data_IF_323807205185
#
_entry.id   IF_323807205185
#
_cell.length_a   1.000
_cell.length_b   1.000
_cell.length_c   1.000
_cell.angle_alpha   90.00
_cell.angle_beta   90.00
_cell.angle_gamma   90.00
#
_symmetry.space_group_name_H-M   'P 1'
#
loop_
_entity.id
_entity.type
_entity.pdbx_description
1 polymer ?
#
# COMPACT_ATOMS: atom_id res chain seq x y z
N UNK A 1 6.67 -15.53 -30.01
CA UNK A 1 5.37 -15.19 -29.11
C UNK A 1 5.16 -15.68 -28.06
N UNK A 2 5.51 -15.05 -27.17
CA UNK A 2 5.47 -15.47 -26.31
C UNK A 2 4.15 -16.21 -25.30
N UNK A 3 4.04 -17.69 -25.09
CA UNK A 3 2.61 -18.32 -24.81
C UNK A 3 2.60 -17.29 -23.54
N UNK A 4 1.46 -16.48 -23.12
CA UNK A 4 1.07 -15.95 -22.26
C UNK A 4 0.06 -17.16 -21.11
N UNK A 5 0.39 -17.78 -20.48
CA UNK A 5 -0.01 -18.41 -20.09
C UNK A 5 -1.73 -18.02 -19.00
N UNK A 6 -2.66 -18.70 -19.39
CA UNK A 6 -3.85 -18.13 -19.26
C UNK A 6 -4.10 -17.76 -17.48
N UNK A 7 -4.70 -16.52 -17.85
CA UNK A 7 -5.41 -16.13 -16.30
C UNK A 7 -5.78 -16.81 -15.40
N UNK A 8 -5.30 -16.62 -14.25
CA UNK A 8 -5.85 -17.74 -13.06
C UNK A 8 -7.20 -17.20 -12.56
N UNK A 9 -7.82 -16.39 -13.59
CA UNK A 9 -9.09 -15.57 -12.93
C UNK A 9 -9.88 -15.25 -14.32
N UNK A 10 -11.54 -14.73 -14.52
CA UNK A 10 -12.24 -14.58 -15.31
C UNK A 10 -13.08 -13.46 -14.82
N UNK A 11 -13.22 -12.79 -15.40
CA UNK A 11 -14.36 -11.53 -15.42
C UNK A 11 -15.71 -12.35 -15.16
N UNK A 12 -16.73 -11.64 -14.39
CA UNK A 12 -18.14 -11.81 -14.10
C UNK A 12 -18.88 -10.88 -13.66
N UNK A 13 -20.34 -11.04 -13.76
CA UNK A 13 -21.00 -9.46 -13.31
C UNK A 13 -21.33 -10.45 -11.97
N UNK A 14 -21.02 -9.77 -11.18
CA UNK A 14 -21.44 -10.13 -9.99
C UNK A 14 -22.69 -9.57 -8.88
N UNK A 15 -23.59 -9.98 -8.46
CA UNK A 15 -24.71 -9.49 -7.95
C UNK A 15 -24.48 -8.12 -6.87
N UNK A 16 -25.44 -7.01 -7.35
CA UNK A 16 -24.75 -5.71 -6.30
C UNK A 16 -23.57 -5.16 -6.51
N UNK A 17 -22.51 -5.34 -7.14
CA UNK A 17 -21.59 -5.43 -7.36
C UNK A 17 -20.91 -4.87 -9.05
N UNK A 18 -21.68 -5.41 -10.07
CA UNK A 18 -20.62 -4.81 -11.63
C UNK A 18 -20.08 -5.75 -11.55
N UNK A 19 -19.48 -5.74 -12.35
CA UNK A 19 -17.86 -6.66 -13.02
C UNK A 19 -17.17 -7.13 -12.03
N UNK A 20 -16.44 -8.51 -11.73
CA UNK A 20 -15.39 -8.59 -10.96
C UNK A 20 -14.96 -9.83 -11.21
N UNK A 21 -13.59 -10.33 -10.78
CA UNK A 21 -12.69 -11.03 -11.13
C UNK A 21 -13.15 -12.25 -10.54
N UNK A 22 -13.00 -13.55 -10.80
CA UNK A 22 -13.36 -14.63 -10.01
C UNK A 22 -12.51 -15.88 -10.22
N UNK A 23 -11.56 -16.32 -8.70
CA UNK A 23 -10.59 -17.02 -9.58
C UNK A 23 -11.19 -18.43 -10.18
N UNK A 24 -10.34 -18.74 -11.04
CA UNK A 24 -11.01 -20.30 -12.11
C UNK A 24 -10.49 -21.16 -11.35
N UNK A 25 -9.58 -21.17 -10.84
CA UNK A 25 -8.32 -22.34 -10.04
C UNK A 25 -8.03 -21.81 -8.47
N UNK A 26 -7.11 -22.99 -7.65
CA UNK A 26 -7.02 -22.25 -6.41
C UNK A 26 -5.54 -21.37 -6.97
N UNK A 27 -5.73 -20.35 -6.10
CA UNK A 27 -4.32 -19.25 -6.04
C UNK A 27 -3.75 -19.14 -4.74
N UNK A 28 -2.38 -19.95 -4.70
CA UNK A 28 -1.65 -19.95 -3.64
C UNK A 28 -1.32 -18.52 -3.21
N UNK A 29 -0.71 -18.60 -1.93
CA UNK A 29 -0.08 -17.17 -1.11
C UNK A 29 0.72 -16.99 -1.97
N UNK A 30 0.89 -15.65 -1.94
CA UNK A 30 2.38 -15.09 -3.19
C UNK A 30 2.51 -15.17 -4.36
N UNK A 31 1.29 -16.06 -4.80
CA UNK A 31 1.75 -15.92 -5.94
C UNK A 31 1.26 -14.62 -7.54
N UNK A 32 1.55 -14.43 -8.03
CA UNK A 32 1.21 -13.81 -9.32
C UNK A 32 -0.23 -14.17 -9.80
N UNK A 33 -0.96 -13.03 -9.58
CA UNK A 33 -2.27 -13.10 -10.50
C UNK A 33 -2.07 -12.25 -11.96
N UNK A 34 -2.13 -11.09 -11.75
CA UNK A 34 -1.84 -10.45 -12.93
C UNK A 34 -0.39 -9.70 -13.06
N UNK A 35 0.07 -9.39 -14.49
CA UNK A 35 0.66 -8.43 -14.70
C UNK A 35 0.79 -7.36 -15.55
N UNK A 36 0.39 -6.24 -15.73
CA UNK A 36 0.33 -5.34 -16.31
C UNK A 36 1.00 -3.79 -16.45
N UNK A 37 1.27 -3.66 -17.84
CA UNK A 37 1.32 -2.10 -17.89
C UNK A 37 0.46 -1.25 -17.98
N UNK A 38 0.68 0.15 -17.65
CA UNK A 38 -0.37 1.10 -17.21
C UNK A 38 -0.43 1.61 -18.75
N UNK A 39 -2.52 1.90 -19.13
CA UNK A 39 -2.45 2.06 -20.62
C UNK A 39 -2.15 3.49 -20.46
N UNK A 40 -2.27 4.34 -19.46
CA UNK A 40 -2.08 5.82 -19.06
C UNK A 40 -1.12 5.75 -17.78
N UNK A 41 -0.14 6.01 -17.75
CA UNK A 41 0.83 6.90 -16.48
C UNK A 41 1.35 8.10 -16.90
N UNK A 42 0.69 8.44 -15.63
CA UNK A 42 1.55 9.90 -15.15
C UNK A 42 2.06 9.86 -13.41
N UNK A 43 3.53 10.24 -13.74
CA UNK A 43 4.44 10.53 -12.57
C UNK A 43 3.54 11.37 -11.75
N UNK A 44 3.95 11.19 -10.07
CA UNK A 44 3.40 11.97 -9.04
C UNK A 44 3.25 13.67 -9.58
N UNK A 45 4.61 13.84 -9.66
CA UNK A 45 4.73 15.40 -10.08
C UNK A 45 4.44 15.72 -11.39
N UNK A 46 3.69 14.91 -12.64
CA UNK A 46 3.00 15.52 -13.32
C UNK A 46 1.59 15.15 -13.26
N UNK A 47 0.89 14.87 -12.57
CA UNK A 47 -0.23 14.47 -11.92
C UNK A 47 -1.58 15.56 -11.60
N UNK A 48 -1.80 15.80 -13.22
CA UNK A 48 -2.77 17.27 -13.02
C UNK A 48 -3.49 16.67 -14.54
N UNK A 49 -4.60 17.87 -14.26
CA UNK A 49 -5.94 17.73 -15.14
C UNK A 49 -5.64 17.49 -16.52
N UNK A 50 -4.81 18.95 -16.80
CA UNK A 50 -4.31 19.06 -17.96
C UNK A 50 -3.29 17.51 -19.05
N UNK A 51 -2.43 17.36 -18.29
CA UNK A 51 -1.72 15.87 -18.56
C UNK A 51 -2.72 14.56 -18.69
N UNK A 52 -3.42 14.35 -17.97
CA UNK A 52 -4.87 13.21 -18.22
C UNK A 52 -4.85 13.58 -19.66
N UNK A 53 -5.91 14.93 -20.15
CA UNK A 53 -6.12 14.58 -21.24
C UNK A 53 -5.52 14.57 -22.27
N UNK A 54 -4.07 15.45 -22.30
CA UNK A 54 -3.07 15.41 -23.43
C UNK A 54 -2.45 14.07 -23.34
N UNK A 55 -2.03 13.01 -22.51
CA UNK A 55 -1.91 11.43 -22.73
C UNK A 55 -2.97 10.90 -23.21
N UNK A 56 -4.28 11.29 -22.98
CA UNK A 56 -5.58 10.08 -23.68
C UNK A 56 -5.43 10.25 -25.05
N UNK A 57 -5.09 12.30 -25.25
CA UNK A 57 -4.87 12.43 -27.40
C UNK A 57 -3.68 11.94 -27.34
N UNK A 58 -2.90 11.37 -26.84
CA UNK A 58 -1.72 10.63 -27.28
C UNK A 58 -2.08 8.98 -27.79
N UNK A 59 -2.90 8.57 -26.75
CA UNK A 59 -2.86 7.12 -27.55
C UNK A 59 -3.47 6.67 -28.63
N UNK A 60 -3.26 5.60 -28.86
CA UNK A 60 -4.02 4.68 -30.07
C UNK A 60 -5.19 5.29 -30.31
N UNK A 61 -5.75 5.15 -31.51
CA UNK A 61 -7.20 5.09 -31.92
C UNK A 61 -8.02 3.81 -30.82
N UNK A 62 -7.31 2.74 -30.72
CA UNK A 62 -7.61 1.04 -30.05
C UNK A 62 -7.54 1.56 -28.82
N UNK A 63 -6.42 2.31 -28.13
CA UNK A 63 -6.38 2.39 -26.51
C UNK A 63 -7.48 3.79 -26.18
N UNK A 64 -7.48 4.54 -26.78
CA UNK A 64 -8.87 5.20 -26.37
C UNK A 64 -10.00 4.85 -26.54
N UNK A 65 -10.26 3.42 -27.48
CA UNK A 65 -11.93 2.88 -27.05
C UNK A 65 -11.76 2.22 -26.20
N UNK A 66 -10.55 1.58 -26.06
CA UNK A 66 -10.38 0.53 -24.81
C UNK A 66 -10.92 1.64 -23.10
N UNK A 67 -9.88 2.56 -23.16
CA UNK A 67 -10.30 3.40 -21.91
C UNK A 67 -11.70 4.34 -21.88
N UNK A 68 -12.18 4.20 -22.94
CA UNK A 68 -13.65 4.83 -23.03
C UNK A 68 -14.64 3.91 -22.42
N UNK A 69 -14.57 2.76 -22.31
CA UNK A 69 -15.36 1.57 -21.98
C UNK A 69 -15.10 0.82 -20.73
N UNK A 70 -13.93 2.21 -20.14
CA UNK A 70 -14.02 1.54 -18.70
C UNK A 70 -15.03 2.68 -17.86
N UNK A 71 -15.47 1.71 -16.51
CA UNK A 71 -16.20 2.95 -15.40
C UNK A 71 -16.18 4.06 -15.23
N UNK A 72 -16.93 4.86 -15.10
CA UNK A 72 -16.83 6.23 -14.73
C UNK A 72 -18.03 6.71 -14.13
N UNK A 73 -17.77 7.24 -12.78
CA UNK A 73 -18.43 7.64 -11.65
C UNK A 73 -18.78 8.93 -11.69
N UNK A 74 -18.44 9.73 -12.70
CA UNK A 74 -18.45 11.39 -12.87
C UNK A 74 -19.06 11.15 -14.16
N UNK A 75 -20.45 10.36 -14.44
CA UNK A 75 -20.81 10.45 -15.60
C UNK A 75 -22.30 12.14 -15.23
N UNK A 76 -22.44 12.80 -16.12
CA UNK A 76 -22.94 13.80 -16.25
C UNK A 76 -24.43 13.78 -15.76
N UNK A 77 -25.15 12.45 -16.04
CA UNK A 77 -26.84 12.14 -15.68
C UNK A 77 -26.57 11.60 -14.14
N UNK A 78 -25.54 11.46 -13.66
CA UNK A 78 -25.46 10.64 -11.95
C UNK A 78 -26.29 11.72 -11.21
N UNK A 79 -27.42 11.88 -10.25
CA UNK A 79 -28.03 12.06 -9.41
C UNK A 79 -27.39 11.95 -7.94
N UNK A 80 -25.99 10.82 -8.15
CA UNK A 80 -25.83 10.52 -7.18
C UNK A 80 -24.15 11.18 -6.34
N UNK A 81 -23.79 12.16 -7.25
CA UNK A 81 -22.79 12.68 -7.27
C UNK A 81 -22.35 13.39 -5.72
N UNK A 82 -21.51 12.94 -4.68
CA UNK A 82 -21.26 13.31 -2.99
C UNK A 82 -20.83 14.84 -3.17
N UNK A 83 -21.30 15.51 -2.56
CA UNK A 83 -20.67 16.90 -2.54
C UNK A 83 -18.63 17.19 -2.70
N UNK A 84 -18.37 16.40 -2.08
CA UNK A 84 -16.83 16.01 -2.66
C UNK A 84 -16.37 15.93 -4.32
N UNK A 85 -17.03 14.86 -4.38
CA UNK A 85 -17.46 14.54 -6.68
C UNK A 85 -17.69 16.09 -7.39
N UNK A 86 -19.07 16.73 -6.37
CA UNK A 86 -19.07 17.90 -7.05
C UNK A 86 -18.29 18.70 -6.83
N UNK A 87 -17.93 19.22 -6.21
CA UNK A 87 -16.44 20.01 -6.08
C UNK A 87 -15.34 20.15 -6.89
N UNK A 88 -14.83 18.52 -6.77
CA UNK A 88 -13.44 17.69 -7.49
C UNK A 88 -14.13 18.55 -9.01
N UNK A 89 -15.22 18.58 -9.30
CA UNK A 89 -15.32 18.32 -10.81
C UNK A 89 -15.65 20.02 -11.28
N UNK A 90 -16.31 20.64 -10.56
CA UNK A 90 -16.43 22.04 -10.83
C UNK A 90 -14.57 22.62 -10.46
N UNK A 91 -13.99 22.03 -9.73
CA UNK A 91 -12.65 22.63 -10.24
C UNK A 91 -11.86 22.04 -11.33
N UNK A 92 -12.18 20.95 -12.04
CA UNK A 92 -11.87 20.39 -13.08
C UNK A 92 -12.29 21.18 -14.37
N UNK A 93 -13.25 21.56 -14.56
CA UNK A 93 -14.15 22.34 -15.75
C UNK A 93 -13.62 23.13 -16.20
N UNK A 94 -13.03 24.54 -15.61
CA UNK A 94 -12.37 25.41 -16.28
C UNK A 94 -11.15 25.09 -16.88
N UNK A 95 -10.31 24.00 -16.91
CA UNK A 95 -9.53 23.62 -17.50
C UNK A 95 -9.51 22.31 -18.68
N UNK A 96 -10.67 21.86 -18.46
CA UNK A 96 -10.85 20.79 -19.36
C UNK A 96 -11.90 21.72 -20.79
N UNK A 97 -12.02 22.88 -20.36
CA UNK A 97 -12.80 23.60 -20.99
C UNK A 97 -11.89 24.47 -22.45
N UNK A 98 -10.66 24.54 -21.77
CA UNK A 98 -9.09 25.04 -22.68
C UNK A 98 -9.30 24.13 -23.72
N UNK A 99 -9.53 22.84 -23.56
CA UNK A 99 -8.71 22.31 -24.71
C UNK A 99 -9.66 22.36 -26.37
N UNK A 100 -9.04 22.38 -27.10
CA UNK A 100 -9.44 22.93 -28.52
C UNK A 100 -9.65 21.72 -29.09
N UNK A 101 -8.79 21.03 -28.97
CA UNK A 101 -8.76 19.67 -29.65
C UNK A 101 -9.29 18.19 -29.18
N UNK A 102 -10.38 18.69 -28.82
CA UNK A 102 -11.58 17.84 -27.80
C UNK A 102 -12.56 18.45 -27.13
N UNK A 103 -13.65 18.10 -27.34
CA UNK A 103 -15.22 18.96 -26.56
C UNK A 103 -14.86 18.59 -25.01
N UNK A 104 -15.45 19.61 -24.36
CA UNK A 104 -15.87 19.43 -23.33
C UNK A 104 -16.57 18.17 -22.24
N UNK A 105 -17.53 17.59 -22.94
CA UNK A 105 -18.23 16.72 -22.65
C UNK A 105 -17.30 15.41 -22.57
N UNK A 106 -16.44 15.22 -23.75
CA UNK A 106 -15.58 14.10 -23.83
C UNK A 106 -14.36 14.30 -23.04
N UNK A 107 -14.05 15.42 -22.74
CA UNK A 107 -13.06 15.62 -21.72
C UNK A 107 -13.03 15.44 -20.50
N UNK A 108 -14.41 16.00 -19.61
CA UNK A 108 -15.31 15.59 -18.71
C UNK A 108 -15.06 13.86 -18.45
N UNK A 109 -15.59 13.17 -19.53
CA UNK A 109 -15.99 11.96 -19.61
C UNK A 109 -14.27 10.83 -19.45
N UNK A 110 -13.39 11.59 -20.45
CA UNK A 110 -11.75 10.87 -20.24
C UNK A 110 -11.63 11.26 -18.32
N UNK A 111 -11.38 12.72 -18.39
CA UNK A 111 -11.37 13.00 -16.29
C UNK A 111 -12.09 12.10 -15.86
N UNK A 112 -13.42 11.51 -15.90
CA UNK A 112 -13.79 11.33 -15.31
C UNK A 112 -13.76 9.73 -14.62
N UNK A 113 -13.90 9.01 -16.26
CA UNK A 113 -12.48 7.82 -16.21
C UNK A 113 -11.24 7.42 -15.19
N UNK A 114 -10.44 8.68 -15.42
CA UNK A 114 -9.25 8.76 -15.38
C UNK A 114 -9.56 8.58 -13.29
N UNK A 115 -10.32 9.52 -13.15
CA UNK A 115 -10.79 9.69 -11.50
C UNK A 115 -11.32 8.28 -10.82
N UNK A 116 -11.53 7.89 -11.57
CA UNK A 116 -12.76 6.68 -10.98
C UNK A 116 -11.97 5.30 -11.04
N UNK A 117 -10.68 5.24 -11.70
CA UNK A 117 -10.13 3.70 -12.33
C UNK A 117 -8.11 3.91 -12.13
N UNK A 118 -8.16 5.43 -11.63
CA UNK A 118 -6.57 5.25 -11.51
C UNK A 118 -6.13 5.07 -9.95
N UNK A 119 -4.87 4.23 -10.48
CA UNK A 119 -3.97 3.59 -9.19
C UNK A 119 -2.75 4.79 -8.82
N UNK A 120 -2.18 4.55 -8.33
CA UNK A 120 -0.86 4.97 -7.59
C UNK A 120 0.06 6.04 -8.94
N UNK A 121 -0.06 5.41 -9.94
CA UNK A 121 0.47 5.59 -11.11
C UNK A 121 0.10 5.48 -12.12
N UNK A 122 -1.23 5.27 -12.43
CA UNK A 122 -1.81 5.04 -13.36
C UNK A 122 -2.87 4.83 -13.71
N UNK A 123 -3.56 4.34 -14.80
CA UNK A 123 -4.82 3.59 -15.27
C UNK A 123 -4.38 2.57 -15.82
N UNK A 124 -5.09 1.02 -15.43
CA UNK A 124 -4.51 -0.08 -15.93
C UNK A 124 -6.32 -0.94 -16.09
N UNK A 125 -6.62 -1.25 -17.72
CA UNK A 125 -7.76 -2.23 -18.40
C UNK A 125 -7.68 -3.17 -17.55
N UNK A 126 -6.75 -4.21 -17.05
CA UNK A 126 -7.66 -5.79 -16.14
C UNK A 126 -7.55 -5.35 -14.92
N UNK A 127 -6.31 -4.24 -14.09
CA UNK A 127 -6.37 -4.10 -12.86
C UNK A 127 -7.39 -3.45 -12.50
N UNK A 128 -8.53 -2.84 -13.18
CA UNK A 128 -9.73 -1.73 -12.73
C UNK A 128 -10.93 -2.93 -12.64
N UNK A 129 -10.69 -4.13 -13.07
CA UNK A 129 -12.04 -4.91 -12.81
C UNK A 129 -11.95 -5.34 -11.67
N UNK A 130 -10.63 -5.39 -10.87
CA UNK A 130 -10.65 -5.81 -9.06
C UNK A 130 -11.78 -5.14 -8.39
N UNK A 131 -12.63 -5.59 -7.93
CA UNK A 131 -13.53 -5.05 -6.77
C UNK A 131 -12.59 -4.95 -5.39
N UNK A 132 -13.63 -3.92 -4.52
CA UNK A 132 -13.09 -3.14 -3.26
C UNK A 132 -13.33 -4.40 -2.27
N UNK A 133 -12.41 -4.68 -1.37
CA UNK A 133 -12.82 -5.20 -0.06
C UNK A 133 -11.57 -4.47 0.54
N UNK A 134 -11.96 -4.18 2.23
CA UNK A 134 -11.52 -3.36 3.48
C UNK A 134 -10.78 -4.93 3.62
N UNK A 135 -11.07 -6.13 3.47
CA UNK A 135 -9.61 -7.47 4.00
C UNK A 135 -9.88 -8.02 2.24
N UNK A 136 -8.74 -7.70 1.87
CA UNK A 136 -8.43 -7.91 0.08
C UNK A 136 -7.98 -9.55 0.10
N UNK A 137 -7.79 -9.78 -1.07
CA UNK A 137 -7.25 -11.26 -0.72
C UNK A 137 -6.09 -11.52 -1.99
N UNK A 138 -6.04 -10.18 -2.48
CA UNK A 138 -5.04 -9.72 -3.57
C UNK A 138 -4.95 -7.99 -3.55
N UNK A 139 -3.36 -7.82 -3.91
CA UNK A 139 -2.72 -6.09 -3.47
C UNK A 139 -1.96 -5.77 -5.03
N UNK A 140 -2.00 -4.62 -5.00
CA UNK A 140 -0.89 -4.14 -6.16
C UNK A 140 0.14 -3.91 -6.11
N UNK A 141 1.00 -4.36 -6.72
CA UNK A 141 2.16 -3.40 -6.07
C UNK A 141 3.03 -2.90 -7.65
N UNK A 142 3.57 -1.86 -7.70
CA UNK A 142 4.75 -1.75 -8.90
C UNK A 142 5.69 -2.30 -8.64
N UNK A 143 6.32 -2.87 -9.77
CA UNK A 143 7.43 -3.47 -10.17
C UNK A 143 8.41 -3.08 -11.32
N UNK A 144 9.45 -2.11 -10.43
CA UNK A 144 10.20 -1.72 -11.49
C UNK A 144 11.18 -2.63 -11.55
N UNK A 145 11.80 -3.80 -11.51
CA UNK A 145 12.52 -4.55 -11.68
C UNK A 145 12.11 -5.74 -13.19
N UNK A 146 10.11 -4.87 -13.51
CA UNK A 146 10.09 -6.06 -14.85
C UNK A 146 9.31 -4.31 -15.69
N UNK A 147 9.78 -3.67 -15.92
CA UNK A 147 9.83 -2.39 -17.16
C UNK A 147 8.63 -1.77 -16.04
N UNK A 148 8.72 -1.02 -15.01
CA UNK A 148 7.56 -0.23 -14.83
C UNK A 148 6.24 -1.02 -14.52
N UNK A 149 6.36 -2.39 -14.53
CA UNK A 149 4.69 -2.61 -14.94
C UNK A 149 4.37 -2.85 -13.24
N UNK A 150 2.86 -3.18 -13.22
CA UNK A 150 1.77 -3.64 -11.99
C UNK A 150 1.73 -4.99 -12.04
N UNK A 151 2.19 -5.52 -11.06
CA UNK A 151 1.88 -6.92 -10.14
C UNK A 151 0.97 -6.84 -9.19
N UNK A 152 -0.23 -7.96 -9.24
CA UNK A 152 -1.50 -8.20 -8.77
C UNK A 152 -0.68 -9.34 -7.79
N UNK A 153 -0.50 -9.28 -6.93
CA UNK A 153 -0.64 -10.86 -5.86
C UNK A 153 -1.03 -11.25 -4.85
N UNK A 154 -1.46 -12.44 -4.72
CA UNK A 154 -2.74 -13.01 -3.72
C UNK A 154 -1.92 -12.76 -2.21
N UNK A 155 -2.63 -12.14 -1.64
CA UNK A 155 -2.59 -11.91 0.21
C UNK A 155 -2.17 -13.36 0.71
N UNK A 156 -3.07 -14.53 0.57
CA UNK A 156 -3.36 -15.23 1.02
C UNK A 156 -3.89 -16.25 -0.11
N UNK A 157 -4.18 -17.88 0.12
CA UNK A 157 -4.49 -18.93 -0.55
C UNK A 157 -6.09 -18.05 -0.80
N UNK A 158 -6.52 -17.70 -2.40
CA UNK A 158 -7.70 -17.87 -2.79
C UNK A 158 -8.17 -19.05 -3.60
N UNK A 159 -9.39 -19.42 -3.02
CA UNK A 159 -10.28 -20.75 -3.82
C UNK A 159 -10.39 -20.50 -5.29
N UNK A 160 -10.72 -21.67 -5.60
CA UNK A 160 -11.58 -21.86 -7.29
C UNK A 160 -13.21 -21.13 -6.41
N UNK A 161 -13.62 -20.11 -7.49
CA UNK A 161 -14.68 -19.52 -7.56
C UNK A 161 -14.78 -18.46 -6.33
N UNK A 162 -14.08 -18.01 -5.46
CA UNK A 162 -13.87 -16.59 -4.95
C UNK A 162 -13.41 -15.60 -5.54
N UNK A 163 -14.13 -14.53 -5.75
CA UNK A 163 -13.23 -13.45 -6.01
C UNK A 163 -12.49 -12.93 -5.74
N UNK A 164 -11.87 -12.50 -6.47
CA UNK A 164 -10.65 -11.92 -6.02
C UNK A 164 -10.79 -10.01 -5.92
N UNK A 165 -10.44 -9.51 -4.55
CA UNK A 165 -10.30 -8.60 -4.10
C UNK A 165 -9.04 -7.21 -4.10
N UNK A 166 -9.43 -5.97 -4.10
CA UNK A 166 -8.04 -5.40 -3.65
C UNK A 166 -8.89 -4.34 -2.99
N UNK A 167 -8.19 -3.25 -2.21
CA UNK A 167 -8.19 -2.43 -1.20
C UNK A 167 -8.06 -1.23 -2.12
N UNK A 168 -9.34 -0.27 -2.22
CA UNK A 168 -9.45 0.84 -2.77
C UNK A 168 -8.94 1.99 -1.98
N UNK A 169 -8.80 1.77 -0.42
CA UNK A 169 -8.17 2.77 -0.01
C UNK A 169 -6.92 3.00 0.12
N UNK A 170 -6.55 4.33 0.38
CA UNK A 170 -4.96 4.47 0.27
C UNK A 170 -4.19 4.23 1.37
N UNK A 171 -2.69 3.78 1.49
CA UNK A 171 -2.35 3.43 2.69
C UNK A 171 -1.85 4.32 4.01
N UNK A 172 -1.44 5.34 3.24
CA UNK A 172 -1.63 6.72 4.78
C UNK A 172 -3.23 6.65 5.53
N UNK A 173 -4.45 5.77 4.79
CA UNK A 173 -5.69 5.70 5.50
C UNK A 173 -5.92 3.97 6.09
N UNK A 174 -5.11 3.47 6.43
CA UNK A 174 -4.70 2.26 6.65
C UNK A 174 -5.17 1.66 8.44
N UNK A 175 -5.52 2.74 9.19
CA UNK A 175 -6.10 2.81 10.25
C UNK A 175 -6.60 3.58 10.86
N UNK A 176 -7.96 3.41 9.39
CA UNK A 176 -9.38 3.85 9.56
C UNK A 176 -10.32 2.83 9.78
N UNK A 177 -11.59 3.62 10.77
CA UNK A 177 -12.49 2.68 11.26
C UNK A 177 -13.45 2.83 10.36
N UNK A 178 -14.21 1.31 10.66
CA UNK A 178 -15.38 0.84 9.82
C UNK A 178 -16.18 2.00 9.34
N UNK A 179 -16.59 2.97 9.67
CA UNK A 179 -16.94 4.05 9.67
C UNK A 179 -16.43 5.27 8.45
N UNK A 180 -15.60 5.15 9.10
CA UNK A 180 -14.74 6.50 7.74
C UNK A 180 -14.26 5.56 6.36
N UNK A 181 -13.82 4.12 6.51
CA UNK A 181 -13.92 3.39 5.51
C UNK A 181 -15.14 3.12 4.23
N UNK A 182 -16.32 3.12 5.03
CA UNK A 182 -17.42 2.64 4.53
C UNK A 182 -17.81 4.58 3.73
N UNK A 183 -17.84 5.48 4.73
CA UNK A 183 -17.91 6.66 4.10
C UNK A 183 -17.52 7.08 3.11
N UNK A 184 -15.74 6.14 2.56
CA UNK A 184 -14.87 7.07 1.77
C UNK A 184 -15.81 6.44 0.44
N UNK A 185 -15.97 4.71 0.60
CA UNK A 185 -16.53 4.30 -0.55
C UNK A 185 -17.38 4.89 -1.02
N UNK A 186 -18.42 5.51 0.10
CA UNK A 186 -19.75 5.56 -0.49
C UNK A 186 -19.71 7.35 -1.06
N UNK A 187 -18.05 7.67 -0.25
CA UNK A 187 -17.85 9.52 -0.82
C UNK A 187 -17.66 9.29 -2.41
N UNK A 188 -16.86 8.31 -2.86
CA UNK A 188 -15.95 8.29 -3.84
C UNK A 188 -15.94 7.74 -4.93
N UNK A 189 -16.82 6.41 -4.73
CA UNK A 189 -17.07 5.32 -5.31
C UNK A 189 -18.65 4.89 -5.30
N UNK A 190 -19.25 5.87 -4.92
CA UNK A 190 -21.12 5.68 -5.05
C UNK A 190 -21.18 4.35 -4.62
N UNK A 191 -20.84 3.25 -3.50
CA UNK A 191 -21.54 2.34 -3.05
C UNK A 191 -21.18 2.01 -1.41
N UNK A 192 -22.04 1.02 -0.82
CA UNK A 192 -21.96 1.26 0.74
C UNK A 192 -21.61 -0.37 0.55
N UNK A 193 -20.06 -0.68 1.71
CA UNK A 193 -19.29 -1.41 1.52
C UNK A 193 -19.98 -2.25 2.34
N UNK A 194 -19.98 -3.91 2.00
CA UNK A 194 -20.82 -4.87 2.97
C UNK A 194 -19.34 -5.88 2.79
N UNK A 195 -18.22 -5.94 2.54
CA UNK A 195 -17.22 -6.95 2.99
C UNK A 195 -17.43 -7.40 3.92
N UNK A 196 -16.76 -8.66 3.92
CA UNK A 196 -16.42 -9.00 5.12
C UNK A 196 -15.64 -7.98 6.06
N UNK A 197 -14.30 -7.30 6.13
CA UNK A 197 -14.40 -6.41 6.83
C UNK A 197 -15.16 -4.74 7.48
N UNK A 198 -16.41 -4.91 7.02
CA UNK A 198 -17.45 -4.46 6.94
C UNK A 198 -18.40 -4.89 8.16
N UNK A 199 -18.73 -6.09 7.21
CA UNK A 199 -20.26 -7.08 7.91
C UNK A 199 -19.63 -7.32 9.56
N UNK A 200 -19.76 -6.57 10.47
CA UNK A 200 -19.26 -6.91 12.17
C UNK A 200 -20.25 -6.41 12.72
N UNK A 201 -20.25 -7.31 13.67
CA UNK A 201 -21.42 -6.46 15.09
C UNK A 201 -20.84 -5.63 15.46
N UNK A 202 -21.80 -5.20 16.57
CA UNK A 202 -21.28 -3.92 17.25
C UNK A 202 -20.41 -3.98 18.37
N UNK A 203 -19.61 -4.91 19.05
CA UNK A 203 -18.89 -5.55 19.62
C UNK A 203 -17.60 -5.72 18.91
N UNK A 204 -17.86 -6.14 18.15
CA UNK A 204 -16.59 -5.58 16.66
C UNK A 204 -16.07 -4.58 16.81
N UNK A 205 -17.16 -3.75 16.29
CA UNK A 205 -16.64 -2.61 15.79
C UNK A 205 -16.00 -1.83 16.79
N UNK A 206 -16.75 -2.06 18.15
CA UNK A 206 -16.25 -1.44 19.51
C UNK A 206 -14.85 -2.02 19.57
N UNK A 207 -14.30 -3.35 19.29
CA UNK A 207 -13.06 -3.29 19.43
C UNK A 207 -12.46 -3.37 18.35
N UNK A 208 -12.90 -2.60 17.12
CA UNK A 208 -11.88 -2.40 16.22
C UNK A 208 -11.19 -1.21 16.43
N UNK A 209 -12.24 -0.21 17.12
CA UNK A 209 -11.99 1.39 17.37
C UNK A 209 -10.83 1.63 18.41
N UNK A 210 -11.31 0.67 20.41
CA UNK A 210 -10.39 0.54 20.48
C UNK A 210 -8.95 -0.01 20.19
N UNK A 211 -8.66 -0.81 19.40
CA UNK A 211 -7.34 -1.34 19.05
C UNK A 211 -6.81 -0.17 17.83
N UNK A 212 -7.46 0.90 17.06
CA UNK A 212 -7.12 1.65 16.13
C UNK A 212 -6.71 2.95 16.92
N UNK A 213 -7.30 3.25 18.21
CA UNK A 213 -6.79 4.10 19.34
C UNK A 213 -5.68 3.72 20.21
N UNK A 214 -5.33 2.42 20.16
CA UNK A 214 -4.68 1.99 21.06
C UNK A 214 -2.84 2.54 19.79
N UNK A 215 -3.68 2.15 18.90
CA UNK A 215 -2.25 2.06 17.84
C UNK A 215 -1.73 3.55 17.57
N UNK A 216 -3.10 4.89 17.57
CA UNK A 216 -2.54 5.84 17.46
C UNK A 216 -1.52 6.76 18.68
N UNK A 217 -2.09 5.42 20.17
CA UNK A 217 -2.02 6.16 20.96
C UNK A 217 0.00 5.82 20.68
N UNK A 218 0.41 4.68 20.50
CA UNK A 218 2.01 4.37 20.05
C UNK A 218 2.39 4.79 18.97
N UNK A 219 2.03 5.29 18.08
CA UNK A 219 2.58 6.41 16.85
C UNK A 219 2.30 7.72 17.89
N UNK A 220 1.74 8.32 18.41
CA UNK A 220 2.17 9.98 19.28
C UNK A 220 2.93 9.71 20.31
N UNK A 221 3.54 8.54 21.01
CA UNK A 221 4.65 7.96 22.29
C UNK A 221 5.93 7.93 21.21
N UNK A 222 6.01 7.09 20.26
CA UNK A 222 6.73 7.22 19.07
C UNK A 222 7.70 8.21 18.52
N UNK A 223 6.71 9.67 17.84
CA UNK A 223 6.87 10.56 17.91
C UNK A 223 7.81 11.11 18.83
N UNK A 224 6.96 11.31 19.88
CA UNK A 224 8.16 12.13 21.16
C UNK A 224 8.88 11.40 21.81
N UNK A 225 9.29 10.06 21.57
CA UNK A 225 10.37 9.39 21.77
C UNK A 225 11.66 10.26 20.82
N UNK A 226 11.27 9.94 19.24
CA UNK A 226 12.02 10.56 18.00
C UNK A 226 12.49 12.06 18.75
N UNK A 227 12.03 12.71 18.94
CA UNK A 227 12.09 14.56 19.13
C UNK A 227 13.23 14.02 21.09
N UNK A 228 12.98 13.41 21.57
CA UNK A 228 13.64 13.03 23.32
C UNK A 228 15.19 12.51 22.49
N UNK A 229 14.97 11.56 21.69
CA UNK A 229 16.34 10.80 20.96
C UNK A 229 17.19 12.04 20.31
N UNK A 230 16.67 12.95 19.59
CA UNK A 230 17.35 13.87 19.16
C UNK A 230 17.90 14.47 19.72
N UNK A 231 17.74 15.08 20.65
CA UNK A 231 18.00 15.89 22.08
C UNK A 231 19.21 15.84 22.77
N UNK A 232 19.36 14.13 22.49
CA UNK A 232 20.29 13.53 23.62
C UNK A 232 22.05 13.35 23.46
N UNK A 233 22.10 14.79 22.32
CA UNK A 233 23.35 14.82 21.71
C UNK A 233 24.60 13.91 21.76
N UNK A 234 25.87 13.96 22.33
CA UNK A 234 26.55 12.95 22.31
C UNK A 234 26.98 12.25 23.56
N UNK A 235 25.48 11.81 23.97
CA UNK A 235 25.37 11.03 25.36
C UNK A 235 24.90 9.62 24.60
N UNK A 236 25.75 8.64 24.57
CA UNK A 236 25.63 7.54 24.09
C UNK A 236 24.76 6.84 24.88
N UNK A 237 24.43 6.41 25.98
CA UNK A 237 23.87 6.03 26.99
C UNK A 237 22.26 6.26 27.01
N UNK A 238 22.19 7.76 27.19
CA UNK A 238 20.73 8.56 27.04
C UNK A 238 20.39 8.08 25.88
N UNK A 239 20.98 8.11 24.94
CA UNK A 239 20.18 7.39 23.05
C UNK A 239 20.36 6.18 23.52
N UNK A 240 21.13 5.34 23.84
CA UNK A 240 20.24 3.87 23.89
C UNK A 240 18.88 3.72 24.62
N UNK A 241 19.18 4.34 25.41
CA UNK A 241 17.68 4.47 26.30
C UNK A 241 16.52 4.87 25.66
N UNK A 242 16.95 5.83 25.15
CA UNK A 242 15.41 6.16 23.86
C UNK A 242 15.46 5.67 22.81
N UNK A 243 16.57 4.99 22.12
CA UNK A 243 16.53 3.38 20.90
C UNK A 243 15.60 2.64 21.83
N UNK A 244 15.70 2.33 22.60
CA UNK A 244 15.22 1.18 23.37
C UNK A 244 13.57 1.42 23.51
N UNK A 245 13.29 2.73 23.90
CA UNK A 245 11.69 3.03 24.06
C UNK A 245 11.35 3.23 22.85
N UNK A 246 12.03 3.58 21.83
CA UNK A 246 11.58 3.82 20.56
C UNK A 246 11.11 2.04 19.49
N UNK A 247 11.93 1.38 20.19
CA UNK A 247 11.93 -0.31 19.87
C UNK A 247 10.91 -0.85 20.53
N UNK A 248 10.63 -0.17 21.68
CA UNK A 248 9.36 -0.78 22.34
C UNK A 248 8.00 -0.70 21.77
N UNK A 249 7.75 1.06 21.72
CA UNK A 249 6.70 1.12 20.37
C UNK A 249 6.44 0.42 19.38
N UNK A 250 7.52 0.61 18.36
CA UNK A 250 7.28 -0.48 17.37
C UNK A 250 7.24 -1.42 17.29
N UNK A 251 7.32 -2.47 18.80
CA UNK A 251 6.92 -3.76 18.85
C UNK A 251 5.46 -3.77 19.47
N UNK A 252 4.81 -2.67 19.98
CA UNK A 252 3.66 -2.75 20.21
C UNK A 252 2.58 -2.70 19.32
N UNK A 253 3.30 -1.28 18.42
CA UNK A 253 2.83 -1.13 17.08
C UNK A 253 2.49 -2.30 16.29
N UNK A 254 3.70 -2.96 15.76
CA UNK A 254 3.62 -4.45 14.99
C UNK A 254 2.43 -5.37 15.61
N UNK A 255 2.63 -5.50 16.87
CA UNK A 255 1.34 -6.52 17.40
C UNK A 255 -0.20 -5.96 17.42
N UNK A 256 -0.48 -4.61 17.45
CA UNK A 256 -1.77 -4.00 17.19
C UNK A 256 -1.82 -3.91 15.83
N UNK A 257 -0.58 -3.87 14.87
CA UNK A 257 -1.17 -3.73 13.89
C UNK A 257 -1.36 -5.03 12.72
N UNK A 258 -1.38 -6.25 13.41
CA UNK A 258 -1.46 -7.70 12.70
C UNK A 258 -3.33 -8.00 13.04
N UNK A 259 -3.61 -7.22 13.86
CA UNK A 259 -5.08 -7.06 14.29
C UNK A 259 -6.03 -6.21 13.87
N UNK A 260 -5.54 -4.93 13.61
CA UNK A 260 -6.10 -3.74 12.48
C UNK A 260 -6.36 -4.26 11.38
N UNK A 261 -7.60 -4.24 10.72
CA UNK A 261 -8.01 -4.89 9.36
C UNK A 261 -8.51 -3.93 8.71
N UNK A 262 -7.99 -3.12 7.39
CA UNK A 262 -7.23 -3.62 6.34
C UNK A 262 -6.03 -3.02 6.42
N UNK A 263 -5.48 -2.97 7.60
CA UNK A 263 -3.97 -2.59 7.76
C UNK A 263 -3.00 -3.29 6.64
N UNK A 264 -2.55 -2.62 5.19
CA UNK A 264 -1.80 -2.66 4.45
C UNK A 264 -0.82 -3.33 4.58
N UNK A 265 -0.37 -4.66 4.30
CA UNK A 265 1.15 -5.33 4.50
C UNK A 265 2.40 -4.74 4.24
N UNK A 266 2.21 -3.59 2.83
CA UNK A 266 3.66 -2.83 2.35
C UNK A 266 3.44 -1.75 3.62
N UNK A 267 2.62 -1.27 3.89
CA UNK A 267 2.74 0.19 4.82
C UNK A 267 3.22 -0.57 6.33
N UNK A 268 3.03 -1.90 6.63
CA UNK A 268 3.43 -2.36 7.96
C UNK A 268 4.85 -2.45 7.65
N UNK A 269 5.15 -2.88 6.72
CA UNK A 269 6.68 -3.31 6.23
C UNK A 269 7.48 -1.70 6.06
N UNK A 270 6.97 -1.48 5.81
CA UNK A 270 7.96 -0.23 5.45
C UNK A 270 7.73 1.10 6.38
N UNK A 271 6.96 0.70 7.08
CA UNK A 271 6.58 1.86 8.59
C UNK A 271 7.30 1.07 10.08
N UNK A 272 6.95 0.00 9.89
CA UNK A 272 7.27 -0.28 11.21
C UNK A 272 8.04 -1.58 11.21
N UNK A 273 8.08 -2.59 10.68
CA UNK A 273 9.43 -3.76 10.70
C UNK A 273 10.45 -3.12 10.23
N UNK A 274 11.08 -2.19 8.70
CA UNK A 274 12.04 -1.52 8.48
C UNK A 274 12.78 -1.05 9.48
N UNK A 275 11.48 -0.39 10.20
CA UNK A 275 12.36 1.15 11.40
C UNK A 275 13.07 -0.03 12.68
N UNK A 276 12.13 -1.16 12.93
CA UNK A 276 11.97 -2.06 14.18
C UNK A 276 13.68 -2.73 13.43
N UNK A 277 14.02 -2.86 12.73
CA UNK A 277 15.49 -3.55 11.84
C UNK A 277 16.42 -2.56 12.02
N UNK A 278 16.39 -0.98 11.88
CA UNK A 278 17.36 -0.19 11.97
C UNK A 278 17.21 -0.01 13.53
N UNK A 279 16.37 0.49 14.22
CA UNK A 279 16.64 0.67 15.75
C UNK A 279 17.35 -0.30 16.25
N UNK A 280 17.34 -1.89 15.86
CA UNK A 280 17.95 -2.93 16.66
C UNK A 280 19.15 -3.28 16.40
N UNK A 281 19.97 -2.45 14.89
CA UNK A 281 21.18 -1.97 14.66
C UNK A 281 22.02 -0.99 15.65
N UNK A 282 21.22 -0.25 15.16
CA UNK A 282 21.21 1.56 15.85
C UNK A 282 21.67 1.36 17.56
N UNK A 283 20.95 0.39 18.16
CA UNK A 283 21.44 -0.34 19.56
C UNK A 283 22.51 -0.85 19.89
N UNK A 284 22.64 -1.77 18.86
CA UNK A 284 24.12 -2.38 18.88
C UNK A 284 24.99 -1.07 18.49
N UNK A 285 25.40 -0.56 17.45
CA UNK A 285 25.82 -0.04 17.43
C UNK A 285 26.61 1.30 19.05
N UNK A 286 25.52 1.58 19.39
CA UNK A 286 25.69 2.40 20.27
C UNK A 286 25.91 1.22 21.81
N UNK A 287 25.45 0.45 21.75
CA UNK A 287 26.55 -0.40 22.70
C UNK A 287 27.82 -1.09 22.48
N UNK A 288 28.37 -0.68 21.64
CA UNK A 288 29.92 -0.61 21.00
C UNK A 288 30.38 0.71 21.07
N UNK A 289 30.12 1.29 21.03
CA UNK A 289 30.41 2.23 21.61
C UNK A 289 30.71 2.88 23.12
N UNK A 290 29.72 2.27 23.57
CA UNK A 290 29.82 2.48 25.15
C UNK A 290 30.51 1.32 25.71
N UNK A 291 31.07 0.15 25.10
CA UNK A 291 31.87 -0.80 25.39
C UNK A 291 33.09 -0.80 24.92
N UNK A 292 33.79 0.44 24.32
CA UNK A 292 34.83 0.31 24.25
C UNK A 292 35.34 -0.75 23.25
N UNK A 293 36.93 -0.91 23.20
CA UNK A 293 37.59 -2.71 22.94
C UNK A 293 37.29 -3.46 24.13
N UNK A 294 36.72 -3.18 25.06
CA UNK A 294 36.61 -4.22 26.30
C UNK A 294 35.56 -5.06 25.75
N UNK A 295 35.42 -6.35 26.33
CA UNK A 295 34.65 -7.36 25.49
C UNK A 295 33.05 -7.33 26.52
N UNK A 296 33.05 -6.63 27.17
CA UNK A 296 32.19 -6.52 28.47
C UNK A 296 30.64 -6.13 27.99
N UNK A 297 30.34 -5.68 26.73
CA UNK A 297 29.06 -5.69 26.35
C UNK A 297 28.87 -6.40 24.96
N UNK A 298 29.31 -7.68 25.20
CA UNK A 298 29.25 -8.57 24.33
C UNK A 298 28.07 -9.32 23.84
N UNK A 299 27.44 -9.59 24.62
CA UNK A 299 26.70 -10.46 25.27
C UNK A 299 25.24 -9.37 24.64
N UNK A 300 25.12 -8.08 24.92
CA UNK A 300 23.90 -7.41 24.71
C UNK A 300 24.36 -6.97 23.41
N UNK A 301 24.97 -6.91 22.30
CA UNK A 301 25.30 -6.60 21.31
C UNK A 301 24.45 -8.13 20.29
N UNK A 302 25.24 -9.49 20.83
CA UNK A 302 24.09 -10.21 20.43
C UNK A 302 22.56 -10.63 20.75
N UNK A 303 22.02 -9.69 21.74
CA UNK A 303 21.00 -9.33 22.02
C UNK A 303 20.22 -8.60 20.71
N UNK A 304 20.72 -7.87 20.37
CA UNK A 304 20.26 -6.98 19.58
C UNK A 304 20.38 -6.89 18.24
N UNK A 305 21.27 -7.71 17.47
CA UNK A 305 21.33 -7.98 16.47
C UNK A 305 20.52 -9.45 16.45
N UNK A 306 20.03 -10.27 17.63
CA UNK A 306 18.99 -10.93 17.61
C UNK A 306 17.47 -10.63 17.38
N UNK A 307 17.44 -9.30 17.96
CA UNK A 307 16.43 -8.25 17.45
C UNK A 307 16.41 -8.40 16.32
N UNK A 308 17.47 -7.22 15.25
CA UNK A 308 17.56 -7.77 13.90
C UNK A 308 16.99 -8.14 13.13
N UNK A 309 17.49 -9.89 13.47
CA UNK A 309 17.19 -10.75 12.33
C UNK A 309 15.97 -11.27 12.96
N UNK A 310 15.41 -11.12 13.55
CA UNK A 310 13.59 -11.45 13.60
C UNK A 310 13.16 -10.67 12.92
N UNK A 311 13.18 -9.11 13.13
CA UNK A 311 12.58 -7.97 12.02
C UNK A 311 13.24 -8.55 10.55
N UNK A 312 14.18 -8.68 10.40
CA UNK A 312 14.30 -9.41 9.16
C UNK A 312 13.75 -10.65 8.22
N UNK A 313 13.46 -11.24 9.33
CA UNK A 313 12.30 -12.55 9.15
C UNK A 313 11.43 -12.45 8.88
N UNK A 314 10.50 -11.00 9.68
CA UNK A 314 9.06 -11.21 9.61
C UNK A 314 9.09 -10.25 8.17
N UNK A 315 10.28 -8.89 7.77
CA UNK A 315 10.07 -8.14 6.79
C UNK A 315 10.39 -9.50 4.74
N UNK A 316 11.68 -10.54 5.65
CA UNK A 316 11.61 -11.32 4.28
C UNK A 316 10.43 -11.86 3.90
N UNK A 317 9.19 -12.02 4.91
CA UNK A 317 7.95 -13.52 4.73
C UNK A 317 7.11 -12.29 4.22
N UNK A 318 7.08 -10.98 4.58
CA UNK A 318 5.87 -10.27 4.25
C UNK A 318 6.65 -9.99 2.58
N UNK A 319 8.01 -9.24 2.50
CA UNK A 319 8.49 -9.31 0.52
C UNK A 319 8.18 -10.41 0.02
N UNK A 320 8.70 -11.62 0.63
CA UNK A 320 8.18 -12.53 -0.60
C UNK A 320 6.52 -12.67 -1.18
N UNK A 321 5.75 -12.48 -0.20
CA UNK A 321 4.36 -12.24 0.02
C UNK A 321 3.95 -11.07 -1.06
N UNK A 322 4.34 -9.86 -0.84
CA UNK A 322 4.42 -8.50 -2.10
C UNK A 322 4.74 -8.66 -2.91
N UNK A 323 6.53 -8.99 -3.38
CA UNK A 323 7.28 -8.71 -4.29
C UNK A 323 7.40 -9.72 -5.30
N UNK A 324 7.07 -11.03 -4.66
CA UNK A 324 7.60 -12.60 -5.27
C UNK A 324 9.07 -12.93 -4.34
N UNK A 325 9.90 -14.19 -4.97
CA UNK A 325 11.10 -14.30 -4.53
C UNK A 325 12.12 -13.89 -5.31
N UNK A 326 12.19 -13.63 -6.69
CA UNK A 326 13.30 -12.81 -7.06
C UNK A 326 13.14 -11.40 -7.96
N UNK A 327 12.70 -10.77 -6.77
CA UNK A 327 12.52 -9.16 -6.55
C UNK A 327 13.33 -8.54 -5.95
N UNK A 328 14.14 -7.55 -5.76
CA UNK A 328 15.56 -7.02 -5.18
C UNK A 328 15.26 -6.18 -3.92
N UNK A 329 13.70 -6.19 -3.85
CA UNK A 329 13.48 -5.64 -2.30
C UNK A 329 13.49 -7.13 -1.53
N UNK A 330 13.23 -8.35 -2.33
CA UNK A 330 13.25 -9.75 -1.37
C UNK A 330 14.10 -10.30 -1.32
N UNK A 331 15.46 -9.88 -1.57
CA UNK A 331 17.05 -10.04 -1.49
C UNK A 331 17.40 -8.95 -0.63
N UNK A 332 17.06 -8.10 -0.53
CA UNK A 332 17.44 -7.11 0.11
C UNK A 332 17.47 -7.06 1.80
N UNK A 333 16.05 -8.10 1.65
CA UNK A 333 15.54 -8.86 2.99
C UNK A 333 16.36 -9.81 3.44
N UNK A 334 16.45 -10.98 2.63
CA UNK A 334 17.71 -11.61 2.47
C UNK A 334 19.03 -11.53 3.36
N UNK A 335 19.52 -10.44 2.70
CA UNK A 335 20.93 -9.76 3.23
C UNK A 335 20.60 -9.11 4.75
N UNK A 336 19.22 -8.59 5.11
CA UNK A 336 19.39 -8.27 6.36
C UNK A 336 19.51 -9.39 7.44
N UNK A 337 18.42 -10.36 6.82
CA UNK A 337 18.84 -12.00 7.74
C UNK A 337 20.28 -11.87 7.92
N UNK A 338 20.70 -12.19 7.16
CA UNK A 338 22.52 -12.90 6.96
C UNK A 338 23.19 -12.12 8.01
N UNK A 339 23.36 -10.35 7.68
CA UNK A 339 24.43 -9.85 7.95
C UNK A 339 23.81 -8.62 8.61
N UNK A 340 22.66 -8.38 9.59
CA UNK A 340 22.39 -7.47 9.92
C UNK A 340 22.97 -6.31 9.65
N UNK A 341 24.56 -6.19 10.92
CA UNK A 341 25.18 -4.90 10.97
C UNK A 341 25.80 -4.49 9.37
N UNK A 342 26.29 -5.74 8.67
CA UNK A 342 26.41 -5.36 7.12
C UNK A 342 25.78 -4.43 5.98
N UNK A 343 24.65 -5.40 6.56
CA UNK A 343 23.73 -4.42 5.60
C UNK A 343 23.55 -3.17 6.62
N UNK A 344 23.05 -2.71 8.26
CA UNK A 344 22.76 -1.21 8.35
C UNK A 344 24.26 -0.50 8.10
N UNK A 345 25.53 -0.89 7.81
CA UNK A 345 26.42 0.01 7.67
C UNK A 345 26.31 0.66 6.49
N UNK A 346 26.15 -0.48 5.55
CA UNK A 346 26.51 0.11 4.02
C UNK A 346 25.21 0.80 3.43
N UNK A 347 23.99 1.16 4.52
CA UNK A 347 22.65 1.44 3.49
C UNK A 347 22.33 2.66 4.62
N UNK A 348 22.64 2.98 6.08
CA UNK A 348 22.56 3.64 7.19
C UNK A 348 22.34 4.91 6.16
N UNK A 349 23.60 5.66 5.33
CA UNK A 349 23.47 7.01 4.58
C UNK A 349 22.33 7.66 3.49
N UNK A 350 22.33 6.48 2.83
CA UNK A 350 21.30 6.38 2.02
C UNK A 350 19.65 6.07 1.91
N UNK A 351 19.01 6.89 3.33
CA UNK A 351 17.59 6.44 3.58
C UNK A 351 17.35 8.33 4.09
N UNK A 352 18.13 9.47 3.81
CA UNK A 352 18.12 10.72 3.52
C UNK A 352 17.75 11.27 2.14
#
# INVERSE_FOLDING_TARGET
MAHSEPLPYKEENLSGKGVGCVAIQEIAKGSLVLRELPLLFLSEENRNHRAVIKSFLAMSAEDQEEFLKMHNNYEEDSDNWSDAMQNEYQKALPILANFSDISLARASEVWGIYKTNTFTDGVYLKMSRFNHSCRPNADIFGNQDANNSTDLRALRKIRQGEEITICYIDENRSVWSREERRAEMKTFYNFDCNCEGCDMTEEQVQQERETIEAFKERVAQRETVQVMKSMADDDHQERLEWIREELNCVKEMYKLAKTIKPMKRRWVLDNIVDQGFFLACSAAEEEFKLGGLEDSRDDQKKVWKGEAKKFASVGLQIAKTLFGEDNSRTHAWEERGENPMRFYFSNRFNKY
#
